data_IF_288405281998
#
_entry.id   IF_288405281998
#
_cell.length_a   1.000
_cell.length_b   1.000
_cell.length_c   1.000
_cell.angle_alpha   90.00
_cell.angle_beta   90.00
_cell.angle_gamma   90.00
#
_symmetry.space_group_name_H-M   'P 1'
#
loop_
_entity.id
_entity.type
_entity.pdbx_description
1 polymer ?
#
# COMPACT_ATOMS: atom_id res chain seq x y z
N UNK A 1 -13.55 1.33 9.04
CA UNK A 1 -12.46 2.19 9.67
C UNK A 1 -12.10 2.17 11.35
N UNK A 2 -13.54 1.76 12.60
CA UNK A 2 -12.79 1.20 13.86
C UNK A 2 -12.65 0.49 14.13
N UNK A 3 -12.57 -0.90 13.35
CA UNK A 3 -11.42 -2.23 13.92
C UNK A 3 -9.79 -1.39 14.17
N UNK A 4 -9.39 -0.61 13.02
CA UNK A 4 -8.07 0.03 13.48
C UNK A 4 -8.14 0.46 14.07
N UNK A 5 -8.79 1.59 15.19
CA UNK A 5 -8.52 2.40 16.36
C UNK A 5 -8.52 1.42 17.47
N UNK A 6 -9.51 0.34 17.71
CA UNK A 6 -9.65 -0.29 18.25
C UNK A 6 -8.05 -1.14 18.66
N UNK A 7 -7.53 -1.51 17.78
CA UNK A 7 -6.60 -2.63 17.86
C UNK A 7 -5.01 -1.57 17.40
N UNK A 8 -4.96 -0.02 17.77
CA UNK A 8 -3.91 0.94 17.87
C UNK A 8 -2.89 0.25 19.07
N UNK A 9 -3.32 0.28 19.80
CA UNK A 9 -2.48 -0.16 21.37
C UNK A 9 -1.99 -1.27 21.19
N UNK A 10 -2.24 -2.40 20.12
CA UNK A 10 -1.93 -3.68 20.16
C UNK A 10 -0.68 -3.70 19.48
N UNK A 11 -0.79 -2.62 18.60
CA UNK A 11 0.28 -2.25 17.96
C UNK A 11 0.31 -3.36 16.25
N UNK A 12 -0.96 -3.09 16.21
CA UNK A 12 -1.10 -4.18 14.82
C UNK A 12 -0.74 -3.53 13.62
N UNK A 13 0.21 -3.97 12.81
CA UNK A 13 0.78 -3.01 11.32
C UNK A 13 -0.41 -2.72 10.53
N UNK A 14 -1.46 -3.81 10.06
CA UNK A 14 -2.32 -3.60 9.47
C UNK A 14 -3.99 -4.08 9.44
N UNK A 15 -4.82 -3.70 9.30
CA UNK A 15 -5.96 -4.09 9.08
C UNK A 15 -6.58 -4.08 7.61
N UNK A 16 -6.44 -5.54 7.43
CA UNK A 16 -7.24 -5.90 6.07
C UNK A 16 -9.02 -6.27 5.89
N UNK A 17 -9.69 -5.68 5.17
CA UNK A 17 -11.01 -5.73 4.97
C UNK A 17 -10.97 -6.82 3.60
N UNK A 18 -11.10 -7.83 4.04
CA UNK A 18 -11.55 -8.98 2.85
C UNK A 18 -13.37 -9.14 2.45
N UNK A 19 -13.97 -8.24 1.59
CA UNK A 19 -15.37 -8.54 1.45
C UNK A 19 -14.83 -9.55 0.35
N UNK A 20 -16.36 -10.29 0.51
CA UNK A 20 -16.51 -12.25 -0.03
C UNK A 20 -17.92 -11.90 -0.53
N UNK A 21 -18.24 -12.52 -1.06
CA UNK A 21 -19.96 -12.91 -1.60
C UNK A 21 -20.08 -14.04 -2.35
N UNK A 22 -21.41 -14.85 -1.76
CA UNK A 22 -21.71 -16.21 -2.26
C UNK A 22 -22.70 -16.39 -0.76
N UNK A 23 -23.18 -17.71 -0.61
CA UNK A 23 -23.79 -17.76 0.48
C UNK A 23 -23.61 -19.48 0.59
N UNK A 24 -22.85 -20.04 0.14
CA UNK A 24 -22.50 -21.52 0.55
C UNK A 24 -21.44 -21.67 0.51
N UNK A 25 -20.72 -22.41 1.08
CA UNK A 25 -18.66 -22.85 1.31
C UNK A 25 -18.58 -22.88 0.19
N UNK A 26 -19.35 -23.55 -1.19
CA UNK A 26 -18.84 -23.68 -2.59
C UNK A 26 -19.02 -22.21 -3.64
N UNK A 27 -19.63 -21.37 -2.95
CA UNK A 27 -19.96 -20.33 -3.75
C UNK A 27 -18.73 -18.85 -2.95
N UNK A 28 -18.59 -19.30 -1.76
CA UNK A 28 -17.62 -18.22 -1.23
C UNK A 28 -16.70 -17.21 -2.21
N UNK A 29 -16.61 -16.64 -2.46
CA UNK A 29 -15.32 -15.67 -3.31
C UNK A 29 -15.08 -14.45 -2.60
N UNK A 30 -13.99 -13.98 -2.66
CA UNK A 30 -13.32 -12.79 -1.97
C UNK A 30 -13.02 -11.67 -3.22
N UNK A 31 -14.01 -10.97 -2.88
CA UNK A 31 -13.95 -9.78 -4.31
C UNK A 31 -12.91 -8.93 -4.47
N UNK A 32 -12.98 -7.94 -5.34
CA UNK A 32 -12.07 -7.22 -5.63
C UNK A 32 -11.69 -6.21 -4.42
N UNK A 33 -13.04 -5.62 -3.77
CA UNK A 33 -13.26 -4.56 -3.05
C UNK A 33 -12.27 -4.80 -1.76
N UNK A 34 -10.92 -5.13 -1.46
CA UNK A 34 -10.06 -4.99 -0.75
C UNK A 34 -9.46 -4.34 -0.08
N UNK A 35 -9.62 -3.92 1.29
CA UNK A 35 -9.05 -2.43 1.45
C UNK A 35 -8.15 -2.96 2.50
N UNK A 36 -6.97 -2.29 2.64
CA UNK A 36 -6.03 -2.06 3.72
C UNK A 36 -5.77 -1.15 4.69
N UNK A 37 -5.58 -0.98 5.86
CA UNK A 37 -4.91 -0.35 7.00
C UNK A 37 -4.46 -0.19 7.58
N UNK A 38 -3.57 1.08 7.23
CA UNK A 38 -1.85 0.39 7.67
C UNK A 38 -1.78 1.59 8.65
N UNK A 39 -0.75 1.20 9.67
CA UNK A 39 -0.40 2.38 10.53
C UNK A 39 0.29 3.13 9.51
N UNK A 40 0.72 5.00 9.65
CA UNK A 40 1.34 4.89 9.08
C UNK A 40 2.93 5.04 9.79
N UNK A 41 3.91 5.97 9.02
CA UNK A 41 5.43 6.17 10.19
C UNK A 41 5.10 7.02 11.06
N UNK A 42 5.53 6.69 12.64
CA UNK A 42 5.32 7.32 13.85
C UNK A 42 5.61 8.82 13.07
N UNK A 43 6.82 9.17 12.50
CA UNK A 43 7.45 10.14 12.35
C UNK A 43 7.70 10.52 11.13
N UNK A 44 7.84 11.85 10.47
CA UNK A 44 7.79 12.14 8.98
C UNK A 44 9.64 11.42 8.56
N UNK A 45 9.00 10.97 7.39
CA UNK A 45 10.19 10.12 6.92
C UNK A 45 10.94 10.66 5.59
N UNK A 46 12.27 10.30 5.33
CA UNK A 46 12.80 10.82 3.85
C UNK A 46 11.91 11.43 2.90
N UNK A 47 11.00 10.57 2.35
CA UNK A 47 10.23 10.49 1.73
C UNK A 47 9.51 11.98 1.52
N UNK A 48 8.79 12.00 3.16
CA UNK A 48 8.09 13.31 3.31
C UNK A 48 9.19 14.95 3.08
N UNK A 49 10.20 14.48 3.11
CA UNK A 49 11.11 15.41 2.61
C UNK A 49 11.49 15.61 1.69
N UNK A 50 11.75 15.00 0.80
CA UNK A 50 11.94 15.13 -0.58
C UNK A 50 10.13 15.47 -1.32
N UNK A 51 9.42 14.71 -1.14
CA UNK A 51 7.64 15.23 -1.48
C UNK A 51 7.59 16.64 -0.95
N UNK A 52 7.95 17.22 0.17
CA UNK A 52 7.62 18.56 0.62
C UNK A 52 8.69 19.71 0.22
N UNK A 53 9.82 19.31 -0.95
CA UNK A 53 10.41 19.70 -1.22
C UNK A 53 10.23 20.11 -3.04
N UNK A 54 9.03 19.29 -3.37
CA UNK A 54 8.77 19.02 -4.94
C UNK A 54 8.77 17.99 -5.78
N UNK A 55 10.39 16.86 -5.00
CA UNK A 55 10.88 16.04 -5.49
C UNK A 55 9.42 14.75 -6.12
N UNK A 56 10.08 14.16 -7.18
CA UNK A 56 9.46 13.26 -7.37
C UNK A 56 9.11 11.65 -6.35
N UNK A 57 8.92 11.17 -5.95
CA UNK A 57 9.06 10.30 -5.40
C UNK A 57 7.97 9.09 -5.81
N UNK A 58 8.32 7.74 -6.44
CA UNK A 58 8.09 6.42 -7.41
C UNK A 58 8.06 5.48 -6.60
N UNK A 59 7.42 5.18 -6.20
CA UNK A 59 7.09 4.00 -5.07
C UNK A 59 6.54 2.74 -6.31
N UNK A 60 7.77 1.78 -6.48
CA UNK A 60 7.42 0.49 -6.65
C UNK A 60 7.06 -0.99 -5.92
N UNK A 61 5.82 -1.63 -6.68
CA UNK A 61 5.35 -2.75 -5.89
C UNK A 61 5.01 -2.50 -4.23
N UNK A 62 5.19 -2.97 -3.23
CA UNK A 62 4.97 -3.11 -1.97
C UNK A 62 5.28 -1.24 -1.57
N UNK A 63 6.15 -0.61 -1.71
CA UNK A 63 6.70 0.09 -1.03
C UNK A 63 5.53 1.52 -0.65
N UNK A 64 4.66 1.77 -1.54
CA UNK A 64 3.18 2.48 -1.40
C UNK A 64 2.77 1.77 0.00
N UNK A 65 2.12 0.78 0.06
CA UNK A 65 1.48 0.11 1.19
C UNK A 65 2.11 0.03 2.47
N UNK A 66 3.60 -0.08 2.43
CA UNK A 66 4.20 -0.44 3.79
C UNK A 66 4.20 1.18 4.16
N UNK A 67 4.62 2.23 3.39
CA UNK A 67 4.84 3.81 4.22
C UNK A 67 3.15 4.13 4.23
N UNK A 68 1.86 2.97 4.17
CA UNK A 68 0.71 3.91 4.05
C UNK A 68 0.24 4.90 3.18
N UNK A 69 1.09 4.79 2.09
CA UNK A 69 1.06 5.97 0.81
C UNK A 69 1.87 7.24 1.43
N UNK A 70 3.02 7.56 2.42
CA UNK A 70 2.88 8.79 2.96
C UNK A 70 4.38 9.00 2.30
N UNK A 71 4.12 9.99 1.58
CA UNK A 71 5.82 11.11 0.94
C UNK A 71 5.52 10.15 0.07
N UNK A 72 4.56 9.54 -0.58
CA UNK A 72 4.85 8.94 -2.42
C UNK A 72 3.69 9.85 -3.32
N UNK A 73 4.44 10.29 -4.36
CA UNK A 73 4.10 10.69 -5.48
C UNK A 73 3.33 10.08 -6.18
N UNK A 74 4.09 9.04 -6.68
CA UNK A 74 3.34 7.95 -7.88
C UNK A 74 3.50 6.55 -7.11
N UNK A 75 2.60 5.44 -7.58
CA UNK A 75 2.58 3.91 -7.24
C UNK A 75 2.44 3.11 -8.27
N UNK A 76 3.54 2.45 -8.84
CA UNK A 76 3.53 1.64 -9.93
C UNK A 76 3.27 0.21 -9.51
N UNK A 77 2.09 -0.82 -9.89
CA UNK A 77 2.03 -2.20 -9.70
C UNK A 77 1.74 -2.96 -10.68
N UNK A 78 3.04 -4.13 -10.42
CA UNK A 78 2.95 -5.55 -11.55
C UNK A 78 2.62 -6.87 -10.99
N UNK A 79 2.60 -7.99 -11.43
CA UNK A 79 2.48 -9.06 -10.91
C UNK A 79 3.53 -10.00 -11.08
N UNK A 80 4.15 -10.39 -9.94
CA UNK A 80 5.69 -11.24 -9.90
C UNK A 80 6.48 -10.42 -9.84
N UNK A 81 7.90 -11.15 -10.04
CA UNK A 81 9.16 -10.23 -9.73
C UNK A 81 9.32 -10.03 -10.87
N UNK A 82 9.56 -10.52 -11.89
CA UNK A 82 10.21 -10.07 -12.98
C UNK A 82 9.26 -8.60 -13.44
N UNK A 83 7.73 -8.48 -13.66
CA UNK A 83 7.35 -7.29 -13.93
C UNK A 83 7.61 -6.04 -13.02
N UNK A 84 7.56 -6.51 -11.94
CA UNK A 84 8.19 -5.23 -10.46
C UNK A 84 9.57 -4.81 -11.26
N UNK A 85 10.85 -5.28 -12.27
CA UNK A 85 12.26 -5.15 -12.43
C UNK A 85 11.81 -4.40 -13.48
N UNK A 86 10.81 -4.96 -14.62
CA UNK A 86 10.54 -3.69 -15.93
C UNK A 86 9.82 -2.44 -15.03
N UNK A 87 8.60 -2.49 -14.40
CA UNK A 87 8.33 -1.22 -13.65
C UNK A 87 9.61 -0.39 -12.73
N UNK A 88 10.49 -0.97 -12.45
CA UNK A 88 11.38 -0.27 -11.72
C UNK A 88 12.14 0.34 -12.54
N UNK A 89 12.53 -0.36 -13.56
CA UNK A 89 13.45 0.17 -14.56
C UNK A 89 13.06 1.73 -15.18
N UNK A 90 11.62 0.87 -15.99
CA UNK A 90 10.59 2.58 -16.46
C UNK A 90 10.74 3.46 -15.13
N UNK A 91 11.21 3.39 -13.68
CA UNK A 91 10.74 4.40 -13.02
C UNK A 91 11.44 4.90 -12.79
N UNK A 92 13.10 4.53 -13.43
CA UNK A 92 14.30 5.59 -13.32
C UNK A 92 14.45 6.02 -14.36
N UNK A 93 13.75 6.24 -15.59
CA UNK A 93 13.41 6.94 -17.00
C UNK A 93 13.05 8.12 -16.41
N UNK A 94 11.61 7.89 -15.66
CA UNK A 94 10.67 9.07 -15.27
C UNK A 94 10.97 9.79 -13.85
N UNK A 95 11.98 9.76 -13.23
CA UNK A 95 12.94 9.99 -12.25
C UNK A 95 13.18 11.50 -12.25
#
# INVERSE_FOLDING_TARGET
>A
RSVRRLVDPLKIGRVTARPCVGETKATFQRTHNRRDYAVPPPEPTLLDRLTGRGSKVIAVGKIGDIFAHRGISQVRKAGGNMAMFDEALGAMDDA
#
